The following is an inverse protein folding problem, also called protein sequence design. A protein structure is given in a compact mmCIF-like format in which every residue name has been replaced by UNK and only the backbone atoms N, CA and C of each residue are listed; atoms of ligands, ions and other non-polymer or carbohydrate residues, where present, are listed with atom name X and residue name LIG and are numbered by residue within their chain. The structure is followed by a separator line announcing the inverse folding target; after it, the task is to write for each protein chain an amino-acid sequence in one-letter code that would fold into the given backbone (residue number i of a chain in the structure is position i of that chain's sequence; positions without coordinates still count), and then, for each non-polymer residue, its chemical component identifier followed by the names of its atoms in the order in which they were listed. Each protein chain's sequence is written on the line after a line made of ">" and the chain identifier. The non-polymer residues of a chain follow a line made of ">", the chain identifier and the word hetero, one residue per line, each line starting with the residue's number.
data_IF_219946599122
#
_entry.id   IF_219946599122
#
_cell.length_a   1.000
_cell.length_b   1.000
_cell.length_c   1.000
_cell.angle_alpha   90.00
_cell.angle_beta   90.00
_cell.angle_gamma   90.00
#
_symmetry.space_group_name_H-M   'P 1'
#
loop_
_entity.id
_entity.type
_entity.pdbx_description
1 polymer ?
#
# COMPACT_ATOMS: atom_id res chain seq x y z
N UNK A 1 13.03 -15.41 -13.36
CA UNK A 1 12.68 -15.78 -14.03
C UNK A 1 10.94 -14.81 -14.19
N UNK A 2 11.02 -14.08 -15.16
CA UNK A 2 10.19 -12.92 -15.13
C UNK A 2 8.92 -13.60 -15.70
N UNK A 3 7.82 -13.50 -14.96
CA UNK A 3 6.59 -14.57 -15.51
C UNK A 3 6.29 -14.15 -16.84
N UNK A 4 6.05 -14.28 -18.00
CA UNK A 4 5.65 -14.43 -19.45
C UNK A 4 4.44 -13.36 -19.51
N UNK A 5 3.53 -13.84 -17.95
CA UNK A 5 2.36 -12.30 -18.39
C UNK A 5 2.87 -10.72 -18.49
N UNK A 6 4.20 -10.75 -17.63
CA UNK A 6 4.98 -9.71 -17.39
C UNK A 6 5.42 -9.09 -18.58
N UNK A 7 6.53 -9.59 -19.11
CA UNK A 7 6.54 -9.43 -20.74
C UNK A 7 5.98 -8.92 -21.87
N UNK A 8 4.80 -9.87 -21.38
CA UNK A 8 3.56 -9.60 -22.44
C UNK A 8 2.68 -8.34 -22.48
N UNK A 9 2.57 -7.77 -20.97
CA UNK A 9 2.04 -6.77 -20.49
C UNK A 9 2.72 -5.43 -20.64
N UNK A 10 4.63 -5.76 -20.93
CA UNK A 10 5.26 -4.88 -20.87
C UNK A 10 5.31 -4.09 -22.42
N UNK A 11 5.57 -5.54 -23.44
CA UNK A 11 5.42 -4.72 -24.88
C UNK A 11 3.43 -3.80 -25.18
N UNK A 12 2.90 -4.09 -24.65
CA UNK A 12 1.76 -3.54 -24.93
C UNK A 12 1.80 -1.92 -24.35
N UNK A 13 2.88 -1.60 -23.36
CA UNK A 13 3.04 -0.06 -23.15
C UNK A 13 3.12 0.56 -23.90
N UNK A 14 2.98 2.00 -24.08
CA UNK A 14 2.99 2.80 -25.14
C UNK A 14 2.13 2.26 -26.64
N UNK A 15 1.16 1.19 -26.57
CA UNK A 15 0.37 1.01 -27.20
C UNK A 15 -1.12 1.39 -27.32
N UNK A 16 -1.91 1.17 -27.76
CA UNK A 16 -3.15 1.68 -27.84
C UNK A 16 -4.27 0.89 -26.69
N UNK A 17 -3.37 0.27 -25.74
CA UNK A 17 -3.89 -0.43 -24.37
C UNK A 17 -3.36 0.08 -23.46
N UNK A 18 -2.61 1.10 -23.54
CA UNK A 18 -1.66 2.09 -22.63
C UNK A 18 -2.45 2.86 -21.84
N UNK A 19 -3.30 2.30 -20.39
CA UNK A 19 -4.09 2.66 -20.00
C UNK A 19 -3.99 2.41 -18.39
N UNK A 20 -4.37 3.19 -17.29
CA UNK A 20 -4.24 2.75 -16.11
C UNK A 20 -4.25 1.13 -15.58
N UNK A 21 -5.66 0.72 -16.34
CA UNK A 21 -6.07 -0.43 -16.09
C UNK A 21 -4.41 -2.03 -16.86
N UNK A 22 -3.72 -1.36 -17.88
CA UNK A 22 -2.65 -2.06 -17.80
C UNK A 22 -1.52 -2.06 -17.12
N UNK A 23 -1.17 -0.74 -16.48
CA UNK A 23 -0.51 -0.72 -15.31
C UNK A 23 -0.64 -1.43 -14.17
N UNK A 24 -1.97 -1.38 -14.33
CA UNK A 24 -2.50 -1.90 -12.35
C UNK A 24 -2.31 -3.39 -12.71
N UNK A 25 -2.52 -4.29 -13.58
CA UNK A 25 -2.46 -5.91 -13.89
C UNK A 25 -0.75 -6.07 -13.98
N UNK A 26 0.46 -4.98 -14.14
CA UNK A 26 1.77 -5.08 -14.20
C UNK A 26 1.79 -5.11 -13.17
N UNK A 27 1.60 -4.25 -11.98
CA UNK A 27 1.96 -3.82 -10.79
C UNK A 27 1.27 -5.44 -9.54
N UNK A 28 0.21 -5.94 -10.71
CA UNK A 28 -0.62 -6.98 -9.74
C UNK A 28 0.35 -7.98 -10.01
N UNK A 29 1.15 -8.41 -11.20
CA UNK A 29 2.16 -9.44 -11.50
C UNK A 29 3.55 -9.20 -10.87
N UNK A 30 3.69 -7.92 -11.21
CA UNK A 30 5.21 -7.92 -9.98
C UNK A 30 4.96 -8.15 -8.43
N UNK A 31 3.77 -8.16 -7.74
CA UNK A 31 3.38 -8.21 -6.33
C UNK A 31 3.76 -9.64 -6.39
N UNK A 32 2.87 -10.32 -7.55
CA UNK A 32 3.01 -12.00 -6.88
C UNK A 32 4.22 -12.47 -7.64
N UNK A 33 4.92 -11.76 -8.46
CA UNK A 33 6.02 -12.14 -8.61
C UNK A 33 7.59 -12.00 -7.73
N UNK A 34 6.80 -11.17 -6.57
CA UNK A 34 8.02 -11.00 -5.30
C UNK A 34 8.37 -9.59 -5.33
N UNK A 35 8.19 -9.23 -5.89
CA UNK A 35 8.79 -7.63 -6.21
C UNK A 35 7.54 -6.65 -6.19
N UNK A 36 7.43 -6.38 -4.76
CA UNK A 36 6.17 -5.27 -4.46
C UNK A 36 6.84 -3.64 -4.70
N UNK A 37 8.02 -3.58 -5.01
CA UNK A 37 8.88 -2.48 -4.84
C UNK A 37 8.69 -1.99 -6.63
N UNK A 38 8.75 -2.81 -7.53
CA UNK A 38 8.78 -2.46 -8.71
C UNK A 38 6.91 -2.67 -8.97
N UNK A 39 6.21 -3.01 -8.29
CA UNK A 39 4.71 -3.18 -7.90
C UNK A 39 3.94 -1.75 -8.02
N UNK A 40 4.79 -1.29 -7.03
CA UNK A 40 4.45 -0.19 -6.22
C UNK A 40 4.82 1.02 -7.51
N UNK A 41 5.74 1.16 -8.16
CA UNK A 41 5.65 1.76 -8.99
C UNK A 41 4.88 1.85 -10.27
N UNK A 42 4.43 0.84 -10.52
CA UNK A 42 3.35 0.38 -11.81
C UNK A 42 1.99 1.03 -11.37
N UNK A 43 1.51 0.55 -9.96
CA UNK A 43 0.65 1.10 -9.47
C UNK A 43 0.73 2.88 -9.30
N UNK A 44 1.61 3.54 -8.87
CA UNK A 44 1.81 4.70 -9.24
C UNK A 44 1.39 5.64 -10.03
N UNK A 45 2.19 4.76 -11.35
CA UNK A 45 1.76 4.94 -12.85
C UNK A 45 0.28 5.00 -13.04
N UNK A 46 -0.11 4.13 -12.61
CA UNK A 46 -2.09 3.75 -12.66
C UNK A 46 -2.91 4.70 -12.26
N UNK A 47 -2.30 4.81 -11.02
CA UNK A 47 -2.91 6.63 -10.28
C UNK A 47 -2.55 7.72 -10.94
N UNK A 48 -1.85 7.78 -11.37
CA UNK A 48 -1.24 8.92 -12.04
C UNK A 48 -2.28 8.85 -13.55
N UNK A 49 -2.61 8.13 -14.53
CA UNK A 49 -3.16 8.17 -15.46
C UNK A 49 -4.77 8.49 -15.11
N UNK A 50 -5.22 7.67 -14.17
CA UNK A 50 -6.45 7.58 -13.25
C UNK A 50 -6.33 7.67 -11.87
N UNK A 51 -6.38 8.75 -11.66
CA UNK A 51 -6.95 9.31 -9.73
C UNK A 51 -8.13 9.12 -9.49
N UNK A 52 -9.34 8.34 -10.34
CA UNK A 52 -10.52 7.74 -9.81
C UNK A 52 -9.98 6.30 -10.08
N UNK A 53 -9.00 5.55 -9.94
CA UNK A 53 -9.03 4.06 -10.68
C UNK A 53 -8.84 3.71 -8.54
N UNK A 54 -9.95 3.49 -7.74
CA UNK A 54 -9.91 3.19 -6.29
C UNK A 54 -8.96 1.67 -6.50
N UNK A 55 -9.40 0.71 -7.33
CA UNK A 55 -8.00 -0.33 -7.44
C UNK A 55 -6.86 -0.27 -7.92
N UNK A 56 -6.14 0.77 -8.14
CA UNK A 56 -5.21 0.73 -8.05
C UNK A 56 -4.37 1.77 -7.07
N UNK A 57 -5.03 2.43 -6.37
CA UNK A 57 -4.96 2.85 -5.06
C UNK A 57 -4.61 1.85 -3.90
N UNK A 58 -5.64 0.79 -4.22
CA UNK A 58 -5.77 -0.46 -3.52
C UNK A 58 -4.51 -0.99 -3.65
N UNK A 59 -4.09 -1.38 -4.72
CA UNK A 59 -3.17 -2.27 -4.76
C UNK A 59 -1.25 -1.26 -4.55
N UNK A 60 -1.72 -0.23 -4.75
CA UNK A 60 -0.17 0.24 -4.19
C UNK A 60 0.37 0.65 -2.62
N UNK A 61 -0.74 0.54 -1.99
CA UNK A 61 -0.90 0.53 -0.54
C UNK A 61 -0.43 -1.00 0.16
N UNK A 62 -1.41 -1.96 -0.57
CA UNK A 62 -0.81 -3.27 -0.32
C UNK A 62 0.59 -3.04 -0.73
N UNK A 63 1.22 -3.22 -1.90
CA UNK A 63 2.46 -3.01 -2.08
C UNK A 63 3.34 -2.37 -1.00
N UNK A 64 3.08 -1.54 -0.73
CA UNK A 64 4.20 -0.47 -0.59
C UNK A 64 4.27 -1.44 1.35
N UNK A 65 3.36 -1.33 2.07
CA UNK A 65 3.03 -2.45 3.40
C UNK A 65 3.90 -3.90 2.57
N UNK A 66 3.74 -4.22 2.02
CA UNK A 66 4.64 -5.64 1.73
C UNK A 66 6.07 -5.20 1.08
N UNK A 67 6.41 -3.80 1.00
CA UNK A 67 7.79 -3.43 0.72
C UNK A 67 8.51 -2.73 2.38
N UNK A 68 7.56 -2.32 3.52
CA UNK A 68 7.67 -2.05 4.57
C UNK A 68 7.20 -0.34 4.98
N UNK A 69 7.30 -0.02 3.60
CA UNK A 69 6.58 1.34 3.94
C UNK A 69 4.98 2.07 4.41
N UNK A 70 4.96 1.40 5.43
CA UNK A 70 3.43 1.83 5.88
C UNK A 70 3.28 2.85 6.23
N UNK A 71 4.03 4.06 6.11
CA UNK A 71 3.51 5.09 5.68
C UNK A 71 2.98 6.01 5.00
N UNK A 72 3.81 5.44 3.57
CA UNK A 72 3.04 5.61 2.57
C UNK A 72 2.11 4.89 2.27
N UNK A 73 1.64 3.87 2.64
CA UNK A 73 0.76 2.87 2.32
C UNK A 73 -0.92 3.46 3.08
N UNK A 74 -0.48 4.25 4.21
CA UNK A 74 -1.52 4.41 4.53
C UNK A 74 -2.02 6.37 4.09
N UNK A 75 -1.20 6.78 3.46
CA UNK A 75 -1.24 7.91 2.24
C UNK A 75 -2.20 7.19 1.21
N UNK A 76 -1.84 6.44 0.61
CA UNK A 76 -2.25 5.66 -0.17
C UNK A 76 -3.49 5.46 -0.20
N UNK A 77 -4.15 4.38 0.63
CA UNK A 77 -5.31 4.20 1.20
C UNK A 77 -5.96 5.25 1.44
N UNK A 78 -5.66 6.22 2.31
CA UNK A 78 -6.74 7.78 2.13
C UNK A 78 -6.89 8.21 0.80
N UNK A 79 -6.24 8.38 0.07
CA UNK A 79 -6.31 8.87 -1.61
C UNK A 79 -7.55 7.56 -2.10
N UNK A 80 -7.18 6.37 -2.08
CA UNK A 80 -7.69 5.54 -2.37
C UNK A 80 -9.15 5.49 -2.59
N UNK A 81 -9.54 6.21 -0.81
CA UNK A 81 -10.94 6.08 0.29
C UNK A 81 -11.55 7.05 -0.65
N UNK A 82 -11.14 8.19 -0.81
CA UNK A 82 -11.27 9.65 -1.43
C UNK A 82 -11.44 9.62 -2.91
N UNK A 83 -10.67 8.83 -3.83
CA UNK A 83 -11.18 8.38 -5.19
C UNK A 83 -12.38 7.24 -5.64
N UNK A 84 -12.41 6.05 -4.17
CA UNK A 84 -13.69 5.32 -4.15
C UNK A 84 -14.63 6.04 -4.25
N UNK A 85 -14.95 7.07 -2.95
CA UNK A 85 -16.20 7.42 -3.04
C UNK A 85 -16.49 8.39 -4.08
N UNK A 86 -15.44 9.56 -4.48
CA UNK A 86 -15.78 9.95 -6.10
C UNK A 86 -15.99 8.80 -6.71
N UNK A 87 -15.89 7.91 -7.25
CA UNK A 87 -16.63 7.05 -8.09
C UNK A 87 -17.98 6.16 -7.56
N UNK A 88 -18.26 6.38 -6.56
CA UNK A 88 -19.07 6.00 -5.46
C UNK A 88 -18.80 4.40 -5.19
N UNK A 89 -17.67 3.86 -5.38
CA UNK A 89 -17.34 2.48 -4.89
C UNK A 89 -16.78 2.35 -3.52
N UNK A 90 -18.55 2.37 -2.83
CA UNK A 90 -18.21 2.22 -1.51
C UNK A 90 -17.50 1.21 -0.72
N UNK A 91 -17.42 -0.10 -1.48
CA UNK A 91 -16.69 -1.59 -0.90
C UNK A 91 -15.34 -1.15 -1.30
N UNK A 92 -14.70 -0.65 -1.62
CA UNK A 92 -13.15 -0.56 -2.16
C UNK A 92 -12.56 0.47 -1.39
N UNK A 93 -13.89 1.49 -0.61
CA UNK A 93 -12.93 2.52 0.32
C UNK A 93 -13.21 1.59 1.49
N UNK A 94 -14.16 1.24 2.18
CA UNK A 94 -14.30 0.43 3.56
C UNK A 94 -12.82 -0.44 3.52
N UNK A 95 -12.91 -1.05 2.65
CA UNK A 95 -11.73 -2.18 2.50
C UNK A 95 -10.59 -1.26 2.80
N UNK A 96 -10.10 -0.39 2.04
CA UNK A 96 -8.66 0.46 2.45
C UNK A 96 -8.93 0.98 3.42
N UNK A 97 -10.37 1.30 4.21
CA UNK A 97 -10.10 1.93 5.71
C UNK A 97 -9.67 0.68 6.25
N UNK A 98 -10.52 0.05 6.46
CA UNK A 98 -9.80 -1.13 7.34
C UNK A 98 -8.35 -1.99 7.19
N UNK A 99 -7.76 -1.84 6.02
CA UNK A 99 -6.02 -1.66 6.09
C UNK A 99 -5.56 -0.23 6.48
N UNK A 100 -5.77 0.70 6.25
CA UNK A 100 -5.67 1.97 6.86
C UNK A 100 -5.33 1.92 8.55
N UNK A 101 -6.83 1.31 8.99
CA UNK A 101 -7.23 1.14 10.21
C UNK A 101 -5.90 0.09 11.15
N UNK A 102 -5.71 -1.15 9.91
CA UNK A 102 -4.81 -2.30 10.62
C UNK A 102 -3.20 -1.64 10.47
N UNK A 103 -2.78 -0.68 10.27
CA UNK A 103 -1.87 -0.30 10.39
C UNK A 103 -1.33 0.76 11.51
N UNK A 104 -2.49 1.77 11.55
CA UNK A 104 -2.42 2.43 12.34
C UNK A 104 -2.24 2.14 14.14
N UNK A 105 -2.77 0.81 14.06
CA UNK A 105 -3.33 0.12 15.30
C UNK A 105 -1.95 -0.53 15.20
N UNK A 106 -1.03 -1.45 14.40
CA UNK A 106 0.44 -1.89 14.70
C UNK A 106 1.16 -1.29 14.54
N UNK A 107 1.06 0.55 14.33
CA UNK A 107 2.25 1.07 14.80
C UNK A 107 2.00 1.43 16.27
N UNK A 108 0.72 1.70 16.65
CA UNK A 108 0.25 2.77 18.06
C UNK A 108 1.04 1.21 18.79
N UNK A 109 0.27 -0.17 18.69
CA UNK A 109 1.23 -1.61 19.39
C UNK A 109 2.33 -1.15 19.91
N UNK A 110 3.34 -1.01 18.54
CA UNK A 110 4.49 -1.02 18.32
C UNK A 110 5.28 0.14 19.09
N UNK A 111 4.77 1.01 19.23
CA UNK A 111 4.80 2.57 19.99
C UNK A 111 4.87 1.97 21.88
N UNK A 112 3.61 1.12 22.08
CA UNK A 112 3.44 1.11 23.44
C UNK A 112 4.17 -0.37 23.95
N UNK A 113 4.87 -1.16 23.25
CA UNK A 113 6.09 -1.68 23.75
C UNK A 113 7.56 -1.40 23.90
N UNK A 114 7.52 -0.27 23.15
CA UNK A 114 9.08 0.33 23.42
C UNK A 114 8.47 1.35 24.73
N UNK A 115 8.04 1.19 25.43
CA UNK A 115 7.48 2.50 26.73
C UNK A 115 7.58 2.37 27.97
N UNK A 116 7.71 0.61 28.51
CA UNK A 116 7.70 0.07 29.84
C UNK A 116 8.50 -0.71 30.08
N UNK A 117 10.04 -0.28 30.27
CA UNK A 117 10.55 -1.38 31.57
C UNK A 117 11.83 -0.24 31.88
N UNK A 118 11.04 0.92 32.45
CA UNK A 118 11.81 1.38 33.71
C UNK A 118 11.52 0.63 34.79
N UNK A 119 12.58 0.02 35.53
CA UNK A 119 12.36 -1.02 37.08
C UNK A 119 11.81 -0.02 38.08
N UNK A 120 11.02 0.07 38.73
CA UNK A 120 11.20 0.99 39.86
C UNK A 120 12.75 0.68 40.36
N UNK A 121 12.89 1.36 40.43
CA UNK A 121 14.70 1.99 41.65
C UNK A 121 14.05 2.28 43.05
N UNK A 122 13.39 0.89 43.65
CA UNK A 122 13.29 1.48 45.08
C UNK A 122 14.68 0.94 45.36
N UNK A 123 15.27 1.86 46.03
CA UNK A 123 16.65 1.84 46.80
C UNK A 123 17.08 3.51 47.15
N UNK A 124 16.52 4.18 47.90
CA UNK A 124 17.48 5.15 48.55
C UNK A 124 17.35 5.01 49.70
N UNK A 125 18.45 4.23 51.19
CA UNK A 125 18.50 3.66 52.13
C UNK A 125 18.88 5.62 52.78
N UNK A 126 18.05 5.49 54.16
CA UNK A 126 18.49 6.55 54.86
C UNK A 126 19.65 5.72 55.84
N UNK A 127 20.68 6.62 56.07
CA UNK A 127 20.24 6.53 57.29
C UNK A 127 20.68 8.31 58.12
#
# INVERSE_FOLDING_TARGET
>A
MTPPIIATLEKLLGGPRDNALLRFSLGTEWRKAGDPARAALYFRQAVELDPRYSAAWKGLGHALVDTGDSDGALAAWRDGIAAANARGDVQAGKEMAVFARRIEKARAQNTTADGTNVPPAGGEERP
#
